data_IF_126397634934
#
_entry.id   IF_126397634934
#
_cell.length_a   1.000
_cell.length_b   1.000
_cell.length_c   1.000
_cell.angle_alpha   90.00
_cell.angle_beta   90.00
_cell.angle_gamma   90.00
#
_symmetry.space_group_name_H-M   'P 1'
#
loop_
_entity.id
_entity.type
_entity.pdbx_description
1 polymer ?
#
# COMPACT_ATOMS: atom_id res chain seq x y z
N UNK A 1 9.00 6.98 -9.03
CA UNK A 1 7.91 7.80 -8.88
C UNK A 1 8.28 8.77 -8.59
N UNK A 2 7.54 10.05 -9.22
CA UNK A 2 7.96 11.69 -9.56
C UNK A 2 6.99 12.22 -8.58
N UNK A 3 7.90 12.69 -8.09
CA UNK A 3 8.08 14.36 -6.94
C UNK A 3 6.52 13.89 -5.83
N UNK A 4 6.07 12.67 -5.47
CA UNK A 4 5.12 12.70 -5.06
C UNK A 4 5.38 11.92 -3.79
N UNK A 5 4.42 11.95 -2.92
CA UNK A 5 4.76 10.48 -1.53
C UNK A 5 3.99 9.50 -2.29
N UNK A 6 4.25 8.36 -1.95
CA UNK A 6 3.18 7.26 -1.65
C UNK A 6 1.89 7.53 -0.38
N UNK A 7 0.81 6.83 -1.17
CA UNK A 7 -0.36 6.89 -0.62
C UNK A 7 -0.14 7.29 1.30
N UNK A 8 -1.18 7.99 1.97
CA UNK A 8 -1.28 7.64 3.47
C UNK A 8 -2.79 7.73 3.20
N UNK A 9 -3.16 6.37 4.46
CA UNK A 9 -4.40 6.51 4.18
C UNK A 9 -5.25 6.46 5.73
N UNK A 10 -5.93 7.26 6.29
CA UNK A 10 -6.18 7.39 7.44
C UNK A 10 -7.78 6.88 7.87
N UNK A 11 -7.93 6.96 6.63
CA UNK A 11 -10.01 6.55 6.45
C UNK A 11 -10.51 5.74 5.86
N UNK A 12 -11.47 5.08 5.94
CA UNK A 12 -12.24 4.46 5.23
C UNK A 12 -12.90 4.96 3.42
N UNK A 13 -12.92 6.27 3.91
CA UNK A 13 -13.42 7.26 2.35
C UNK A 13 -11.88 6.87 1.72
N UNK A 14 -10.81 7.69 2.21
CA UNK A 14 -9.78 7.78 1.91
C UNK A 14 -9.10 6.34 1.06
N UNK A 15 -9.63 5.43 1.75
CA UNK A 15 -9.04 3.73 1.21
C UNK A 15 -10.08 3.70 -0.22
N UNK A 16 -10.98 4.49 -0.12
CA UNK A 16 -11.84 4.18 -1.58
C UNK A 16 -11.50 4.75 -2.47
N UNK A 17 -11.44 6.39 -2.09
CA UNK A 17 -11.33 7.15 -3.24
C UNK A 17 -9.60 6.57 -4.04
N UNK A 18 -8.46 6.17 -3.29
CA UNK A 18 -7.24 6.08 -3.05
C UNK A 18 -7.65 4.68 -4.38
N UNK A 19 -8.53 3.79 -4.18
CA UNK A 19 -8.94 2.68 -4.43
C UNK A 19 -9.64 2.67 -5.91
N UNK A 20 -10.31 3.78 -6.16
CA UNK A 20 -11.00 4.40 -7.42
C UNK A 20 -9.91 4.53 -8.47
N UNK A 21 -8.83 5.46 -7.55
CA UNK A 21 -7.86 5.61 -8.37
C UNK A 21 -7.15 4.30 -9.44
N UNK A 22 -6.85 3.37 -8.09
CA UNK A 22 -6.09 1.97 -8.44
C UNK A 22 -6.67 1.62 -9.49
N UNK A 23 -7.94 1.16 -9.56
CA UNK A 23 -8.92 0.28 -10.49
C UNK A 23 -8.79 1.31 -12.03
N UNK A 24 -8.35 2.17 -11.74
CA UNK A 24 -8.19 2.95 -13.36
C UNK A 24 -6.96 2.48 -14.40
N UNK A 25 -5.91 2.21 -13.71
CA UNK A 25 -4.73 1.50 -13.92
C UNK A 25 -5.28 0.34 -15.03
N UNK A 26 -4.58 0.87 -16.31
CA UNK A 26 -4.86 -0.25 -17.49
C UNK A 26 -3.94 -1.24 -17.28
N UNK A 27 -2.92 -1.20 -16.79
CA UNK A 27 -1.36 -2.40 -16.51
C UNK A 27 -1.97 -2.75 -15.05
N UNK A 28 -3.03 -2.66 -14.15
CA UNK A 28 -3.30 -3.24 -13.13
C UNK A 28 -3.23 -4.50 -12.55
N UNK A 29 -2.47 -4.74 -11.90
CA UNK A 29 -1.87 -5.93 -11.61
C UNK A 29 -2.85 -6.74 -10.24
N UNK A 30 -3.11 -7.71 -9.97
CA UNK A 30 -3.61 -8.25 -8.60
C UNK A 30 -2.99 -7.98 -7.16
N UNK A 31 -1.79 -7.35 -7.30
CA UNK A 31 -0.66 -7.29 -6.39
C UNK A 31 -0.72 -5.06 -6.22
N UNK A 32 -1.30 -4.90 -6.92
CA UNK A 32 -1.87 -3.12 -7.33
C UNK A 32 -1.11 -2.02 -6.96
N UNK A 33 -0.63 -1.68 -5.78
CA UNK A 33 -0.10 -0.42 -5.66
C UNK A 33 0.88 -0.29 -4.62
N UNK A 34 2.10 0.46 -4.52
CA UNK A 34 2.88 0.70 -3.20
C UNK A 34 1.76 1.46 -2.29
N UNK A 35 1.92 1.41 -0.68
CA UNK A 35 1.31 2.29 0.24
C UNK A 35 2.25 3.15 1.07
N UNK A 36 2.48 3.78 1.46
CA UNK A 36 2.99 4.42 2.59
C UNK A 36 3.66 4.49 3.79
N UNK A 37 3.66 2.70 3.96
CA UNK A 37 4.02 2.64 5.31
C UNK A 37 5.20 1.89 5.23
N UNK A 38 5.53 1.79 6.73
CA UNK A 38 6.71 0.62 6.38
C UNK A 38 6.84 -0.36 8.34
N UNK A 39 7.15 -1.33 8.18
CA UNK A 39 7.32 -1.68 9.54
C UNK A 39 8.61 -1.29 9.43
N UNK A 40 9.23 -1.12 11.46
CA UNK A 40 10.01 -0.15 11.22
C UNK A 40 10.77 -1.55 12.59
N UNK A 41 11.81 -1.24 13.47
CA UNK A 41 12.48 -2.45 13.99
C UNK A 41 11.88 -2.56 15.38
N UNK A 42 10.89 -1.97 15.70
CA UNK A 42 9.84 -2.39 16.69
C UNK A 42 8.72 -3.53 16.15
N UNK A 43 8.88 -3.57 14.94
CA UNK A 43 7.71 -4.33 14.60
C UNK A 43 6.57 -3.74 14.51
N UNK A 44 6.41 -2.76 13.94
CA UNK A 44 5.01 -1.86 14.26
C UNK A 44 5.23 -1.19 13.03
N UNK A 45 3.99 -0.74 12.21
CA UNK A 45 3.84 -0.21 11.34
C UNK A 45 3.92 1.63 10.93
N UNK A 46 4.34 2.07 10.42
CA UNK A 46 4.52 3.67 10.83
C UNK A 46 3.96 3.79 9.02
N UNK A 47 3.48 4.99 8.93
CA UNK A 47 3.30 5.83 7.54
C UNK A 47 4.79 6.76 7.32
N UNK A 48 4.83 6.86 6.49
CA UNK A 48 5.86 7.25 5.86
C UNK A 48 6.23 9.15 6.32
N UNK A 49 5.12 9.72 6.90
CA UNK A 49 5.11 10.80 7.75
C UNK A 49 5.55 10.61 9.08
N UNK A 50 5.57 9.54 8.99
CA UNK A 50 6.23 9.59 10.84
C UNK A 50 5.23 8.88 11.85
N UNK A 51 4.17 8.73 11.49
CA UNK A 51 3.12 8.84 12.63
C UNK A 51 2.75 7.35 12.16
N UNK A 52 2.27 6.77 14.01
CA UNK A 52 2.34 5.78 13.97
C UNK A 52 0.99 5.04 13.32
N UNK A 53 1.09 3.60 13.00
CA UNK A 53 -0.55 2.83 12.37
C UNK A 53 -1.42 2.58 13.41
N UNK A 54 -0.78 2.50 14.91
CA UNK A 54 -1.80 1.46 15.66
C UNK A 54 -2.36 2.55 15.84
N UNK A 55 -3.73 1.95 16.45
CA UNK A 55 -4.98 2.93 16.79
C UNK A 55 -5.61 3.92 15.81
N UNK A 56 -5.15 3.90 14.61
CA UNK A 56 -5.90 4.30 13.53
C UNK A 56 -6.45 2.97 12.44
N UNK A 57 -6.82 4.07 11.42
CA UNK A 57 -7.67 3.32 10.26
C UNK A 57 -6.45 1.82 9.94
N UNK A 58 -7.34 0.94 10.08
CA UNK A 58 -6.25 -0.17 8.65
C UNK A 58 -7.23 -0.89 7.98
N UNK A 59 -7.30 -1.46 6.45
CA UNK A 59 -7.44 -2.24 5.79
C UNK A 59 -7.08 -3.29 5.55
N UNK A 60 -6.37 -3.93 6.30
CA UNK A 60 -5.84 -4.94 6.13
C UNK A 60 -6.55 -6.54 5.32
N UNK A 61 -5.84 -7.06 4.36
CA UNK A 61 -6.41 -8.14 3.69
C UNK A 61 -6.45 -9.34 4.86
N UNK A 62 -7.30 -10.19 4.12
CA UNK A 62 -7.52 -11.33 5.65
C UNK A 62 -6.14 -12.17 5.64
N UNK A 63 -5.52 -12.38 6.74
CA UNK A 63 -4.42 -12.87 6.73
C UNK A 63 -3.26 -12.19 6.97
N UNK A 64 -3.40 -10.92 6.64
CA UNK A 64 -2.09 -9.58 6.72
C UNK A 64 -2.25 -9.12 8.04
N UNK A 65 -1.15 -8.18 8.51
CA UNK A 65 0.15 -8.73 7.84
C UNK A 65 0.52 -10.40 8.11
N UNK A 66 1.35 -10.58 7.70
CA UNK A 66 1.75 -12.20 7.80
C UNK A 66 3.24 -12.45 7.93
N UNK A 67 4.35 -11.50 7.15
CA UNK A 67 5.33 -11.56 7.85
C UNK A 67 6.65 -10.48 8.33
N UNK A 68 7.18 -10.63 9.23
CA UNK A 68 7.78 -10.07 9.89
C UNK A 68 8.75 -9.28 9.17
N UNK A 69 9.56 -9.88 8.28
CA UNK A 69 10.14 -9.76 6.90
C UNK A 69 9.86 -9.02 6.35
N UNK A 70 8.48 -8.42 5.48
CA UNK A 70 7.99 -7.65 4.60
C UNK A 70 7.32 -6.71 5.43
N UNK A 71 7.91 -5.65 4.97
CA UNK A 71 8.36 -4.56 5.92
C UNK A 71 7.97 -2.91 5.04
N UNK A 72 7.19 -3.30 3.83
CA UNK A 72 6.55 -2.31 3.12
C UNK A 72 5.69 -2.66 2.94
N UNK A 73 4.38 -2.22 2.16
CA UNK A 73 3.40 -2.33 1.91
C UNK A 73 2.76 -2.03 0.68
N UNK A 74 1.39 -2.58 0.48
CA UNK A 74 0.47 -2.74 -1.52
C UNK A 74 -0.83 -2.69 -0.52
N UNK A 75 -1.41 -2.08 -1.99
CA UNK A 75 -2.77 -2.30 -1.53
C UNK A 75 -3.23 -2.79 -2.83
N UNK A 76 -3.87 -4.18 -2.69
CA UNK A 76 -4.48 -5.10 -3.79
C UNK A 76 -5.03 -4.75 -4.61
N UNK A 77 -5.10 -4.79 -6.21
CA UNK A 77 -5.70 -4.37 -7.16
C UNK A 77 -6.74 -5.23 -7.76
N UNK A 78 -6.75 -6.26 -7.94
CA UNK A 78 -7.48 -7.27 -8.55
C UNK A 78 -8.11 -8.58 -7.22
N UNK A 79 -9.11 -9.13 -7.48
CA UNK A 79 -9.30 -10.16 -6.83
C UNK A 79 -10.33 -10.30 -5.41
N UNK A 80 -10.15 -11.03 -4.69
CA UNK A 80 -11.21 -10.92 -3.42
C UNK A 80 -10.50 -10.04 -2.34
N UNK A 81 -9.43 -9.78 -2.56
CA UNK A 81 -8.97 -9.09 -1.41
C UNK A 81 -8.75 -7.48 -2.04
N UNK A 82 -9.28 -6.69 -3.16
CA UNK A 82 -8.98 -5.69 -3.64
C UNK A 82 -9.26 -4.51 -3.11
N UNK A 83 -8.67 -3.43 -3.23
CA UNK A 83 -8.53 -2.35 -1.91
C UNK A 83 -7.91 -2.44 -0.58
N UNK A 84 -8.02 -4.26 -0.51
CA UNK A 84 -7.30 -4.51 1.02
C UNK A 84 -5.76 -3.88 1.15
N UNK A 85 -4.78 -4.20 1.92
CA UNK A 85 -3.75 -4.00 2.13
C UNK A 85 -2.70 -5.18 2.68
N UNK A 86 -2.15 -5.16 2.39
CA UNK A 86 -0.79 -6.43 2.06
C UNK A 86 0.56 -5.79 2.67
N UNK A 87 1.28 -6.58 3.57
CA UNK A 87 2.77 -6.37 3.94
C UNK A 87 3.75 -7.13 2.51
N UNK A 88 4.52 -6.87 2.51
CA UNK A 88 5.31 -7.07 1.18
C UNK A 88 7.11 -6.83 1.14
N UNK A 89 7.86 -7.58 0.40
CA UNK A 89 9.07 -7.21 0.68
C UNK A 89 9.84 -5.93 0.32
N UNK A 90 10.31 -4.86 0.49
CA UNK A 90 10.39 -3.63 0.22
C UNK A 90 11.26 -3.66 -1.20
N UNK A 91 12.27 -4.78 -1.55
CA UNK A 91 13.37 -4.86 -2.19
C UNK A 91 12.54 -5.85 -3.38
N UNK A 92 11.55 -6.51 -2.97
CA UNK A 92 11.17 -7.18 -4.39
C UNK A 92 10.18 -6.79 -5.03
N UNK A 93 10.97 -6.30 -6.56
CA UNK A 93 9.95 -6.25 -7.83
C UNK A 93 9.82 -7.95 -8.02
N UNK A 94 8.55 -8.50 -8.12
CA UNK A 94 8.42 -9.80 -8.21
C UNK A 94 9.03 -9.90 -9.92
N UNK A 95 10.13 -10.41 -10.01
CA UNK A 95 10.17 -10.70 -11.97
C UNK A 95 8.87 -11.68 -12.22
N UNK A 96 8.93 -12.20 -11.83
CA UNK A 96 7.91 -13.19 -12.42
C UNK A 96 6.55 -12.68 -12.35
N UNK A 97 6.02 -11.49 -11.56
CA UNK A 97 4.69 -11.04 -11.81
C UNK A 97 4.93 -9.97 -13.25
N UNK A 98 6.35 -9.91 -13.76
CA UNK A 98 6.23 -9.14 -14.97
C UNK A 98 5.66 -8.03 -14.79
N UNK A 99 5.25 -6.81 -13.81
CA UNK A 99 4.86 -5.76 -13.67
C UNK A 99 6.20 -5.06 -12.12
N UNK A 100 6.03 -3.85 -12.94
CA UNK A 100 6.25 -2.91 -11.62
C UNK A 100 5.03 -2.02 -11.23
N UNK A 101 4.91 -2.70 -9.56
CA UNK A 101 3.95 -2.05 -8.74
C UNK A 101 3.90 -0.42 -9.16
N UNK A 102 2.78 -0.37 -9.39
CA UNK A 102 2.01 1.04 -9.78
C UNK A 102 2.69 2.13 -8.45
N UNK A 103 3.66 3.19 -8.54
CA UNK A 103 3.65 4.00 -7.01
C UNK A 103 2.45 4.82 -7.29
N UNK A 104 2.01 4.92 -6.38
CA UNK A 104 0.40 6.01 -6.70
C UNK A 104 1.22 7.34 -5.22
N UNK A 105 0.82 8.31 -6.02
CA UNK A 105 1.31 9.36 -5.11
C UNK A 105 0.12 10.03 -4.56
N UNK A 106 0.42 10.44 -3.03
CA UNK A 106 -0.85 11.37 -2.58
C UNK A 106 -0.37 12.76 -2.91
N UNK A 107 -0.35 13.78 -3.58
CA UNK A 107 -0.75 14.67 -4.06
C UNK A 107 -1.19 15.44 -2.78
N UNK A 108 0.16 16.61 -2.18
CA UNK A 108 -0.89 17.49 -1.22
C UNK A 108 -1.66 18.27 -2.14
N UNK A 109 -2.49 18.52 -1.68
CA UNK A 109 -3.67 19.87 -2.19
C UNK A 109 -2.63 21.16 -2.04
N UNK A 110 -3.21 21.96 -3.06
CA UNK A 110 -1.91 23.12 -3.08
C UNK A 110 -2.76 23.47 -3.81
#
# INVERSE_FOLDING_TARGET
MIGGDLAIIRSAAENAFIFKLVIKQSTLHNWGVWLGFVRKADNKFYWIDGTAMANGYTAWGRGEPNSVQEKCGNMFGKGDRAGKWNDLLCSVVPDNLKYTPVILCKKKAN
#
